data_IF_685269667018
#
_entry.id   IF_685269667018
#
_cell.length_a   1.000
_cell.length_b   1.000
_cell.length_c   1.000
_cell.angle_alpha   90.00
_cell.angle_beta   90.00
_cell.angle_gamma   90.00
#
_symmetry.space_group_name_H-M   'P 1'
#
loop_
_entity.id
_entity.type
_entity.pdbx_description
1 polymer ?
#
# COMPACT_ATOMS: atom_id res chain seq x y z
N UNK A 1 26.10 60.60 36.90
CA UNK A 1 26.73 59.67 35.34
C UNK A 1 27.12 58.35 36.72
N UNK A 2 27.87 58.59 38.13
CA UNK A 2 28.84 57.55 38.12
C UNK A 2 27.41 56.03 38.62
N UNK A 3 26.34 56.58 39.23
CA UNK A 3 25.37 55.37 39.34
C UNK A 3 24.79 54.59 38.07
N UNK A 4 24.64 55.13 36.86
CA UNK A 4 24.63 54.21 35.41
C UNK A 4 25.76 53.89 35.09
N UNK A 5 27.09 53.95 35.34
CA UNK A 5 27.97 53.16 35.20
C UNK A 5 28.32 51.80 36.14
N UNK A 6 28.43 52.22 37.44
CA UNK A 6 27.86 51.14 38.17
C UNK A 6 27.12 49.90 37.73
N UNK A 7 25.83 50.72 37.38
CA UNK A 7 24.76 49.54 37.15
C UNK A 7 25.38 48.51 35.57
N UNK A 8 25.67 49.46 34.53
CA UNK A 8 26.31 49.17 33.80
C UNK A 8 27.20 47.89 33.67
N UNK A 9 28.33 48.31 34.46
CA UNK A 9 29.46 47.57 35.30
C UNK A 9 28.85 45.87 35.63
N UNK A 10 27.59 46.34 36.72
CA UNK A 10 27.00 45.12 37.29
C UNK A 10 26.28 44.33 36.26
N UNK A 11 25.90 45.34 35.32
CA UNK A 11 24.99 43.85 34.01
C UNK A 11 26.14 43.43 33.45
N UNK A 12 27.37 43.83 32.93
CA UNK A 12 28.27 43.11 32.50
C UNK A 12 28.82 41.66 33.38
N UNK A 13 28.80 42.10 34.38
CA UNK A 13 29.48 40.81 35.59
C UNK A 13 28.29 39.91 35.67
N UNK A 14 26.97 40.50 35.79
CA UNK A 14 25.83 39.16 35.48
C UNK A 14 25.81 38.47 34.17
N UNK A 15 26.10 38.98 32.91
CA UNK A 15 26.04 38.26 31.77
C UNK A 15 27.67 37.21 31.24
N UNK A 16 28.70 37.66 32.39
CA UNK A 16 29.70 36.69 32.10
C UNK A 16 29.35 35.89 33.29
N UNK A 17 28.70 36.28 34.57
CA UNK A 17 28.52 34.88 35.07
C UNK A 17 27.77 33.93 35.04
N UNK A 18 26.52 34.36 34.20
CA UNK A 18 25.94 33.51 33.31
C UNK A 18 25.95 32.45 32.48
N UNK A 19 27.08 32.63 31.78
CA UNK A 19 28.24 32.11 30.70
C UNK A 19 28.53 31.59 31.09
N UNK A 20 29.15 31.29 32.57
CA UNK A 20 30.07 30.65 32.84
C UNK A 20 28.92 29.20 33.26
N UNK A 21 28.11 30.03 34.15
CA UNK A 21 27.24 28.57 34.64
C UNK A 21 26.49 27.95 33.25
N UNK A 22 26.41 28.44 32.31
CA UNK A 22 25.93 27.84 31.12
C UNK A 22 27.15 26.73 30.79
N UNK A 23 28.51 27.48 30.63
CA UNK A 23 29.07 26.82 30.14
C UNK A 23 29.73 24.95 30.96
N UNK A 24 29.28 25.19 32.17
CA UNK A 24 29.66 24.56 33.45
C UNK A 24 28.60 23.41 32.82
N UNK A 25 27.59 23.73 33.22
CA UNK A 25 25.94 22.95 32.59
C UNK A 25 25.97 22.23 31.49
N UNK A 26 26.73 22.92 30.30
CA UNK A 26 26.87 21.62 29.37
C UNK A 26 28.18 20.74 29.28
N UNK A 27 29.09 21.25 29.91
CA UNK A 27 30.00 20.19 30.49
C UNK A 27 29.76 18.96 31.11
N UNK A 28 29.08 19.44 32.20
CA UNK A 28 28.14 18.04 32.98
C UNK A 28 27.14 17.02 32.27
N UNK A 29 26.71 17.72 31.11
CA UNK A 29 25.36 16.76 30.18
C UNK A 29 26.08 16.31 29.24
N UNK A 30 27.34 16.46 28.94
CA UNK A 30 28.35 15.92 28.04
C UNK A 30 28.50 14.44 28.51
N UNK A 31 29.41 14.97 29.93
CA UNK A 31 29.56 13.91 30.55
C UNK A 31 28.73 12.68 30.69
N UNK A 32 27.60 13.10 31.57
CA UNK A 32 26.38 12.28 31.88
C UNK A 32 25.92 11.33 30.02
N UNK A 33 25.83 11.47 29.36
CA UNK A 33 25.89 11.72 28.00
C UNK A 33 27.13 10.44 27.35
N UNK A 34 28.00 10.95 27.65
CA UNK A 34 29.55 9.79 27.50
C UNK A 34 28.90 8.63 28.11
N UNK A 35 28.94 8.83 29.95
CA UNK A 35 29.01 7.97 30.80
C UNK A 35 27.72 6.63 29.95
N UNK A 36 26.60 7.30 29.80
CA UNK A 36 25.21 6.57 29.23
C UNK A 36 26.27 5.27 27.91
N UNK A 37 26.46 6.24 27.15
CA UNK A 37 27.11 5.99 26.11
C UNK A 37 28.00 4.78 25.93
N UNK A 38 29.07 4.78 27.52
CA UNK A 38 30.16 3.82 27.73
C UNK A 38 28.69 2.71 28.38
N UNK A 39 27.98 3.17 29.12
CA UNK A 39 27.39 1.75 29.58
C UNK A 39 26.24 0.68 28.97
N UNK A 40 26.26 1.64 27.81
CA UNK A 40 25.46 1.23 26.34
C UNK A 40 26.85 0.49 25.97
N UNK A 41 27.45 0.47 25.43
CA UNK A 41 28.42 0.07 25.17
C UNK A 41 29.04 -1.31 26.13
N UNK A 42 29.16 -1.52 26.87
CA UNK A 42 28.89 -2.52 27.78
C UNK A 42 27.78 -3.36 27.81
N UNK A 43 26.46 -2.55 28.07
CA UNK A 43 25.47 -3.94 27.95
C UNK A 43 25.20 -4.18 26.09
N UNK A 44 25.61 -5.72 25.99
CA UNK A 44 25.50 -6.36 24.72
C UNK A 44 26.87 -6.95 24.24
N UNK A 45 27.64 -8.02 24.20
CA UNK A 45 29.16 -8.28 23.39
C UNK A 45 28.73 -7.89 22.17
N UNK A 46 30.07 -7.76 21.09
CA UNK A 46 29.67 -6.98 20.17
C UNK A 46 28.83 -8.09 19.16
N UNK A 47 28.85 -9.14 19.38
CA UNK A 47 28.42 -10.39 18.91
C UNK A 47 26.61 -10.15 19.26
N UNK A 48 26.11 -10.12 20.59
CA UNK A 48 25.02 -9.70 20.03
C UNK A 48 24.26 -7.98 19.57
N UNK A 49 24.87 -7.07 19.44
CA UNK A 49 24.83 -5.72 19.05
C UNK A 49 24.27 -6.17 17.36
N UNK A 50 25.49 -7.46 16.72
CA UNK A 50 25.21 -7.95 15.45
C UNK A 50 24.40 -8.53 15.24
N UNK A 51 24.04 -9.52 16.13
CA UNK A 51 22.50 -10.41 15.98
C UNK A 51 21.27 -9.41 15.69
N UNK A 52 21.35 -8.07 16.79
CA UNK A 52 20.02 -7.55 17.07
C UNK A 52 20.23 -6.53 15.07
N UNK A 53 21.42 -6.05 14.91
CA UNK A 53 21.31 -5.80 13.88
C UNK A 53 20.76 -6.46 12.86
N UNK A 54 21.08 -7.58 12.74
CA UNK A 54 20.15 -8.84 11.71
C UNK A 54 19.13 -8.89 11.87
N UNK A 55 18.11 -9.00 13.06
CA UNK A 55 17.47 -9.08 13.09
C UNK A 55 15.98 -7.26 12.38
N UNK A 56 16.59 -6.44 12.99
CA UNK A 56 15.92 -5.42 12.52
C UNK A 56 16.38 -5.00 11.40
N UNK A 57 17.10 -5.66 10.23
CA UNK A 57 17.25 -5.89 8.54
C UNK A 57 16.52 -6.87 8.14
N UNK A 58 16.30 -8.18 9.07
CA UNK A 58 15.04 -9.00 8.60
C UNK A 58 13.65 -8.13 8.89
N UNK A 59 13.47 -7.23 9.56
CA UNK A 59 12.29 -6.91 10.28
C UNK A 59 11.91 -5.70 9.25
N UNK A 60 12.80 -4.92 8.61
CA UNK A 60 13.01 -4.23 7.32
C UNK A 60 12.49 -4.65 6.01
N UNK A 61 12.86 -5.50 5.83
CA UNK A 61 12.47 -6.26 4.61
C UNK A 61 11.17 -6.87 4.61
N UNK A 62 10.93 -7.58 5.81
CA UNK A 62 9.11 -8.09 5.61
C UNK A 62 8.61 -6.64 6.03
N UNK A 63 8.86 -5.57 6.32
CA UNK A 63 7.80 -4.63 6.57
C UNK A 63 7.60 -4.14 5.23
N UNK A 64 9.28 -3.63 3.99
CA UNK A 64 9.23 -3.57 2.70
C UNK A 64 8.03 -4.29 2.51
N UNK A 65 8.28 -6.04 2.10
CA UNK A 65 7.18 -6.94 1.93
C UNK A 65 5.83 -6.81 1.97
N UNK A 66 5.49 -6.36 3.02
CA UNK A 66 4.19 -6.13 3.74
C UNK A 66 3.56 -5.24 2.85
N UNK A 67 4.55 -3.83 2.93
CA UNK A 67 3.51 -2.75 2.22
C UNK A 67 3.52 -3.41 0.78
N UNK A 68 4.40 -4.26 -0.20
CA UNK A 68 4.23 -4.66 -1.49
C UNK A 68 3.03 -5.45 -1.27
N UNK A 69 2.93 -6.16 -0.48
CA UNK A 69 1.84 -7.54 -1.13
C UNK A 69 0.35 -6.81 -0.32
N UNK A 70 0.45 -5.54 0.94
CA UNK A 70 -0.59 -5.26 1.06
C UNK A 70 -1.35 -4.53 -0.02
N UNK A 71 -0.70 -3.78 -1.05
CA UNK A 71 -1.14 -3.07 -2.25
C UNK A 71 -1.00 -3.80 -3.39
N UNK A 72 -0.78 -4.98 -3.88
CA UNK A 72 -1.13 -5.93 -4.41
C UNK A 72 -2.25 -6.32 -4.70
N UNK A 73 -3.23 -5.64 -5.89
CA UNK A 73 -4.57 -6.06 -6.12
C UNK A 73 -4.18 -7.31 -6.85
N UNK A 74 -4.89 -8.44 -6.31
CA UNK A 74 -5.18 -9.71 -6.64
C UNK A 74 -6.06 -9.80 -7.96
N UNK A 75 -5.76 -9.77 -9.00
CA UNK A 75 -6.25 -9.79 -10.67
C UNK A 75 -7.01 -11.55 -10.71
N UNK A 76 -5.98 -12.57 -10.34
CA UNK A 76 -6.29 -13.70 -9.91
C UNK A 76 -7.87 -14.03 -10.18
N UNK A 77 -8.34 -13.38 -8.78
CA UNK A 77 -9.93 -13.67 -9.00
C UNK A 77 -10.90 -13.44 -10.12
N UNK A 78 -10.05 -12.00 -10.99
CA UNK A 78 -11.25 -11.76 -11.88
C UNK A 78 -10.84 -12.85 -13.44
N UNK A 79 -9.98 -13.50 -13.39
CA UNK A 79 -10.02 -14.86 -13.60
C UNK A 79 -11.13 -16.23 -13.47
N UNK A 80 -11.26 -16.16 -12.22
CA UNK A 80 -11.74 -16.84 -12.02
C UNK A 80 -13.10 -16.68 -12.11
N UNK A 81 -13.93 -15.48 -11.51
CA UNK A 81 -14.75 -14.77 -11.97
C UNK A 81 -15.11 -15.09 -13.48
N UNK A 82 -14.55 -14.81 -14.62
CA UNK A 82 -14.68 -14.73 -15.82
C UNK A 82 -15.14 -16.50 -16.36
N UNK A 83 -14.23 -16.88 -15.80
CA UNK A 83 -14.06 -18.98 -15.93
C UNK A 83 -15.63 -19.54 -15.56
N UNK A 84 -16.06 -18.96 -14.21
CA UNK A 84 -17.01 -19.52 -13.64
C UNK A 84 -18.46 -18.92 -14.24
N UNK A 85 -18.56 -17.77 -15.05
CA UNK A 85 -19.53 -17.02 -15.42
C UNK A 85 -19.68 -16.89 -17.11
N UNK A 86 -18.57 -17.65 -17.30
CA UNK A 86 -18.81 -17.69 -19.02
C UNK A 86 -19.62 -18.54 -19.36
N UNK A 87 -20.71 -18.28 -20.61
CA UNK A 87 -21.59 -19.32 -20.79
C UNK A 87 -20.61 -20.44 -22.26
N UNK A 88 -20.81 -21.66 -22.62
CA UNK A 88 -20.29 -22.30 -22.99
C UNK A 88 -20.00 -22.30 -24.71
N UNK A 89 -20.95 -21.67 -24.84
CA UNK A 89 -21.20 -20.94 -26.22
C UNK A 89 -20.83 -19.43 -26.69
N UNK A 90 -20.03 -18.87 -25.70
CA UNK A 90 -19.29 -17.40 -25.50
C UNK A 90 -18.02 -18.12 -25.81
N UNK A 91 -17.15 -17.24 -26.48
CA UNK A 91 -15.64 -17.33 -26.67
C UNK A 91 -15.16 -15.95 -26.45
N UNK A 92 -14.05 -15.63 -25.48
CA UNK A 92 -13.50 -14.36 -25.52
C UNK A 92 -11.93 -14.29 -26.15
N UNK A 93 -12.07 -13.28 -26.95
CA UNK A 93 -10.40 -13.08 -27.90
C UNK A 93 -9.71 -12.48 -27.21
N UNK A 94 -10.12 -11.47 -26.56
CA UNK A 94 -9.44 -9.96 -25.44
C UNK A 94 -10.10 -9.91 -24.15
N UNK A 95 -9.01 -9.73 -23.35
CA UNK A 95 -8.92 -9.21 -22.49
C UNK A 95 -8.50 -7.84 -21.55
N UNK A 96 -9.11 -6.66 -21.37
CA UNK A 96 -8.01 -5.82 -20.91
C UNK A 96 -8.66 -4.99 -19.24
N UNK A 97 -7.94 -5.20 -18.31
CA UNK A 97 -8.05 -4.57 -17.10
C UNK A 97 -7.41 -3.14 -17.06
N UNK A 98 -8.42 -2.37 -16.32
CA UNK A 98 -7.52 -0.85 -15.96
C UNK A 98 -7.66 -0.91 -14.36
N UNK A 99 -6.88 -0.48 -13.96
CA UNK A 99 -6.39 -0.77 -12.62
C UNK A 99 -6.74 0.69 -11.88
N UNK A 100 -7.00 1.34 -13.01
CA UNK A 100 -7.17 3.11 -12.67
C UNK A 100 -8.88 3.10 -12.75
N UNK A 101 -9.41 2.80 -13.61
CA UNK A 101 -10.69 2.87 -13.50
C UNK A 101 -11.86 1.48 -13.10
N UNK A 102 -11.11 0.73 -12.66
CA UNK A 102 -11.66 -0.84 -12.36
C UNK A 102 -12.53 -1.14 -13.39
N UNK A 103 -12.09 -0.85 -14.91
CA UNK A 103 -13.09 -1.74 -15.80
C UNK A 103 -12.37 -2.38 -16.38
N UNK A 104 -12.94 -3.48 -17.04
CA UNK A 104 -12.82 -4.64 -17.80
C UNK A 104 -13.78 -4.70 -18.77
N UNK A 105 -12.45 -4.34 -19.53
CA UNK A 105 -12.95 -4.50 -20.82
C UNK A 105 -12.62 -6.07 -21.86
N UNK A 106 -13.84 -6.67 -22.42
CA UNK A 106 -13.69 -8.01 -22.96
C UNK A 106 -14.40 -7.87 -24.63
N UNK A 107 -13.46 -8.86 -25.08
CA UNK A 107 -14.12 -8.85 -26.44
C UNK A 107 -13.92 -10.27 -26.82
N UNK A 108 -15.19 -10.43 -27.75
CA UNK A 108 -15.84 -11.90 -28.06
C UNK A 108 -16.32 -12.34 -29.16
N UNK A 109 -16.57 -13.45 -29.02
CA UNK A 109 -17.79 -13.81 -30.31
C UNK A 109 -18.59 -14.52 -29.50
N UNK A 110 -20.40 -14.77 -30.00
CA UNK A 110 -21.32 -15.62 -29.54
C UNK A 110 -21.98 -16.13 -31.09
N UNK A 111 -22.75 -17.36 -30.77
CA UNK A 111 -23.28 -17.57 -31.73
C UNK A 111 -24.48 -17.15 -32.27
N UNK A 112 -25.27 -16.35 -31.09
CA UNK A 112 -26.34 -15.64 -31.81
C UNK A 112 -26.31 -14.36 -30.84
N UNK A 113 -27.17 -13.38 -31.12
CA UNK A 113 -27.75 -12.19 -30.18
C UNK A 113 -27.72 -12.50 -29.01
N UNK A 114 -29.19 -13.64 -28.52
CA UNK A 114 -29.66 -14.09 -27.99
C UNK A 114 -28.73 -14.71 -26.75
N UNK A 115 -27.79 -15.39 -27.07
CA UNK A 115 -26.95 -15.81 -26.41
C UNK A 115 -25.56 -14.98 -25.52
N UNK A 116 -25.67 -13.88 -26.07
CA UNK A 116 -24.45 -12.49 -25.83
C UNK A 116 -25.78 -11.74 -25.20
N UNK A 117 -27.45 -11.66 -25.82
CA UNK A 117 -28.13 -10.92 -24.20
C UNK A 117 -28.12 -11.99 -22.69
N UNK A 118 -27.79 -12.99 -22.82
CA UNK A 118 -27.83 -13.94 -21.29
C UNK A 118 -26.80 -13.98 -21.09
N UNK A 119 -25.57 -13.89 -21.73
CA UNK A 119 -24.34 -13.79 -21.20
C UNK A 119 -24.13 -12.38 -20.22
N UNK A 120 -24.59 -11.43 -21.01
CA UNK A 120 -24.67 -10.31 -20.02
C UNK A 120 -25.28 -9.99 -18.66
N UNK A 121 -26.80 -10.71 -18.99
CA UNK A 121 -27.73 -11.21 -17.82
C UNK A 121 -26.83 -11.51 -17.03
N UNK A 122 -25.94 -12.41 -16.86
CA UNK A 122 -25.50 -13.13 -15.96
C UNK A 122 -24.23 -12.56 -15.16
N UNK A 123 -22.98 -11.65 -16.47
CA UNK A 123 -22.53 -10.90 -15.86
C UNK A 123 -23.11 -9.73 -14.78
N UNK A 124 -24.44 -9.16 -15.05
CA UNK A 124 -25.15 -8.16 -14.64
C UNK A 124 -25.57 -8.85 -12.93
N UNK A 125 -25.92 -9.69 -13.06
CA UNK A 125 -26.81 -10.45 -11.68
C UNK A 125 -25.33 -10.68 -11.07
N UNK A 126 -24.09 -10.75 -10.99
CA UNK A 126 -22.89 -10.80 -10.03
C UNK A 126 -23.16 -9.57 -9.62
N UNK A 127 -23.91 -8.83 -8.85
CA UNK A 127 -23.62 -7.41 -8.17
C UNK A 127 -22.23 -7.55 -7.23
N UNK A 128 -22.45 -8.45 -6.60
CA UNK A 128 -21.47 -8.22 -5.45
C UNK A 128 -20.10 -8.19 -6.28
N UNK A 129 -20.07 -7.94 -7.57
CA UNK A 129 -18.68 -7.77 -8.26
C UNK A 129 -18.37 -7.24 -9.67
N UNK A 130 -20.11 -6.74 -10.28
CA UNK A 130 -19.76 -6.18 -10.98
C UNK A 130 -20.94 -5.07 -10.96
N UNK A 131 -20.69 -4.11 -10.83
CA UNK A 131 -21.41 -2.52 -11.02
C UNK A 131 -22.25 -2.07 -11.81
N UNK A 132 -21.84 -1.99 -13.19
CA UNK A 132 -22.37 -1.78 -14.27
C UNK A 132 -21.90 -2.93 -15.46
N UNK A 133 -22.75 -2.64 -16.89
CA UNK A 133 -22.28 -3.53 -17.47
C UNK A 133 -22.65 -2.17 -19.50
N UNK A 134 -21.48 -2.19 -19.73
CA UNK A 134 -21.92 -0.94 -20.96
C UNK A 134 -21.42 -2.00 -22.27
N UNK A 135 -21.98 -2.09 -23.06
CA UNK A 135 -22.05 -2.64 -24.70
C UNK A 135 -20.93 -1.07 -25.53
N UNK A 136 -19.95 -1.58 -25.93
CA UNK A 136 -19.08 -0.85 -26.63
C UNK A 136 -19.31 -1.25 -28.11
N UNK A 137 -19.59 -2.13 -28.88
CA UNK A 137 -19.65 -2.49 -30.04
C UNK A 137 -20.16 -4.02 -29.37
N UNK A 138 -21.20 -3.89 -31.39
CA UNK A 138 -21.49 -5.07 -31.78
C UNK A 138 -21.97 -5.47 -32.98
N UNK A 139 -21.31 -6.43 -33.47
CA UNK A 139 -21.04 -6.13 -35.18
C UNK A 139 -21.70 -8.27 -35.63
N UNK A 140 -22.61 -8.10 -36.12
CA UNK A 140 -22.79 -9.64 -37.14
C UNK A 140 -21.41 -10.27 -38.04
N UNK A 141 -21.09 -11.60 -37.42
CA UNK A 141 -20.21 -12.11 -37.89
C UNK A 141 -20.24 -12.56 -39.14
N UNK A 142 -19.57 -13.24 -40.16
CA UNK A 142 -20.16 -14.38 -41.05
C UNK A 142 -21.00 -15.80 -40.28
N UNK A 143 -21.60 -15.88 -40.43
CA UNK A 143 -22.87 -17.45 -40.60
C UNK A 143 -23.32 -17.06 -39.39
N UNK A 144 -23.75 -15.47 -38.98
CA UNK A 144 -24.57 -15.32 -37.95
C UNK A 144 -24.02 -15.04 -36.17
N UNK A 145 -22.67 -15.55 -36.55
CA UNK A 145 -21.57 -14.99 -35.01
C UNK A 145 -22.25 -13.98 -34.63
N UNK A 146 -21.71 -13.22 -33.58
CA UNK A 146 -21.74 -11.67 -33.09
C UNK A 146 -20.90 -11.81 -32.15
N UNK A 147 -19.82 -10.88 -32.94
CA UNK A 147 -18.54 -10.13 -32.42
C UNK A 147 -19.34 -8.79 -31.49
N UNK A 148 -18.38 -8.86 -30.79
CA UNK A 148 -19.01 -8.04 -29.68
C UNK A 148 -17.34 -7.87 -28.37
N UNK A 149 -17.94 -5.97 -28.19
CA UNK A 149 -17.26 -5.71 -26.96
C UNK A 149 -18.16 -4.99 -26.18
N UNK A 150 -17.55 -5.47 -24.52
CA UNK A 150 -18.02 -5.02 -22.87
C UNK A 150 -17.04 -4.65 -22.59
N UNK A 151 -17.52 -3.57 -21.72
CA UNK A 151 -17.01 -2.98 -20.69
C UNK A 151 -17.59 -3.18 -19.33
N UNK A 152 -17.59 -4.07 -18.17
CA UNK A 152 -17.68 -4.12 -17.11
C UNK A 152 -17.19 -3.29 -15.79
N UNK A 153 -17.64 -2.33 -15.32
CA UNK A 153 -17.30 -2.04 -14.59
C UNK A 153 -17.11 -2.60 -13.25
N UNK A 154 -16.08 -2.66 -12.64
CA UNK A 154 -16.14 -3.47 -11.22
C UNK A 154 -15.75 -3.42 -9.98
N UNK A 155 -16.83 -3.89 -8.75
CA UNK A 155 -16.24 -3.65 -7.47
C UNK A 155 -15.17 -3.81 -6.89
N UNK A 156 -14.59 -2.63 -6.03
CA UNK A 156 -13.06 -3.08 -5.25
C UNK A 156 -13.29 -4.59 -4.48
N UNK A 157 -14.09 -4.83 -4.40
CA UNK A 157 -14.25 -6.22 -3.70
C UNK A 157 -13.39 -7.59 -4.53
N UNK A 158 -13.62 -7.45 -5.62
CA UNK A 158 -13.02 -8.62 -6.26
C UNK A 158 -11.56 -8.25 -6.13
N UNK A 159 -10.94 -7.55 -5.90
CA UNK A 159 -9.63 -7.41 -6.04
C UNK A 159 -8.37 -7.96 -4.31
N UNK A 160 -9.66 -8.00 -3.51
CA UNK A 160 -9.44 -8.22 -2.16
C UNK A 160 -8.42 -9.77 -2.06
N UNK A 161 -7.41 -9.72 -1.59
CA UNK A 161 -6.62 -10.76 -1.47
C UNK A 161 -8.27 -11.63 -0.55
N UNK A 162 -8.37 -13.28 -0.69
CA UNK A 162 -8.63 -13.51 0.15
C UNK A 162 -7.83 -14.32 1.48
N UNK A 163 -7.00 -13.13 1.58
CA UNK A 163 -5.62 -13.90 2.42
C UNK A 163 -6.22 -14.91 4.30
N UNK A 164 -5.96 -15.51 3.66
CA UNK A 164 -6.24 -16.87 5.05
C UNK A 164 -5.14 -17.00 6.31
N UNK A 165 -5.17 -15.28 6.25
CA UNK A 165 -4.45 -15.01 7.55
C UNK A 165 -5.31 -14.62 8.33
N UNK A 166 -5.90 -14.89 9.26
CA UNK A 166 -7.03 -14.71 10.64
C UNK A 166 -5.34 -15.07 11.62
N UNK A 167 -4.94 -13.93 11.90
CA UNK A 167 -3.64 -13.75 12.74
C UNK A 167 -4.82 -13.95 13.74
N UNK A 168 -4.49 -15.53 14.65
CA UNK A 168 -5.52 -15.82 15.73
C UNK A 168 -4.02 -15.72 16.84
N UNK A 169 -3.84 -14.08 17.31
CA UNK A 169 -3.65 -13.34 18.32
C UNK A 169 -4.49 -13.45 19.78
N UNK A 170 -4.12 -15.09 20.07
CA UNK A 170 -4.32 -14.67 21.95
C UNK A 170 -3.05 -13.90 22.50
#
# INVERSE_FOLDING_TARGET
MDVVFYFLCALLIAVVFYYFLFLLKDYYQNQKIEEINKKIAVYGTQEQKNSEAKVFDYKKKIDDFTVIINNHKISSNIFTFIEENTLPTVWFSNFSMSESSNDLRLSGESNNMETLSHQISILENNKDYVSNINILNSQVGAGGTIRFVLNASLNPEIFKSKTVIQSNGN
#
